data_IF_680223341211
#
_entry.id   IF_680223341211
#
_cell.length_a   1.000
_cell.length_b   1.000
_cell.length_c   1.000
_cell.angle_alpha   90.00
_cell.angle_beta   90.00
_cell.angle_gamma   90.00
#
_symmetry.space_group_name_H-M   'P 1'
#
loop_
_entity.id
_entity.type
_entity.pdbx_description
1 polymer ?
#
# COMPACT_ATOMS: atom_id res chain seq x y z
N UNK A 1 8.43 5.46 7.84
CA UNK A 1 8.58 4.72 8.97
C UNK A 1 7.26 3.90 9.41
N UNK A 2 7.71 2.90 9.91
CA UNK A 2 6.58 1.76 10.49
C UNK A 2 6.23 1.23 11.80
N UNK A 3 5.19 2.26 12.69
CA UNK A 3 5.20 1.50 14.13
C UNK A 3 4.36 0.57 14.46
N UNK A 4 3.20 0.46 13.49
CA UNK A 4 2.43 -0.64 13.81
C UNK A 4 3.01 -2.22 14.47
N UNK A 5 2.57 -2.85 15.71
CA UNK A 5 2.84 -3.81 16.37
C UNK A 5 1.26 -4.28 16.61
N UNK A 6 0.61 -3.51 17.43
CA UNK A 6 -0.63 -4.09 18.12
C UNK A 6 -1.25 -4.89 16.89
N UNK A 7 -1.63 -5.88 17.67
CA UNK A 7 -2.04 -7.33 16.64
C UNK A 7 -1.29 -8.27 15.11
N UNK A 8 -0.26 -7.28 15.16
CA UNK A 8 0.51 -8.03 14.36
C UNK A 8 0.78 -9.41 14.53
N UNK A 9 1.33 -9.60 15.70
CA UNK A 9 2.03 -10.89 16.26
C UNK A 9 0.58 -12.12 15.51
N UNK A 10 -0.54 -11.87 16.60
CA UNK A 10 -1.39 -12.56 16.02
C UNK A 10 -1.99 -12.88 14.69
N UNK A 11 -2.01 -12.24 13.71
CA UNK A 11 -2.39 -11.56 12.35
C UNK A 11 -1.26 -12.66 11.54
N UNK A 12 0.18 -12.69 11.98
CA UNK A 12 0.96 -13.02 11.12
C UNK A 12 1.68 -14.61 12.11
N UNK A 13 1.15 -14.63 12.96
CA UNK A 13 0.96 -16.25 13.46
C UNK A 13 1.11 -17.51 12.45
N UNK A 14 2.51 -18.21 12.25
CA UNK A 14 2.47 -19.09 10.97
C UNK A 14 2.93 -18.92 9.61
N UNK A 15 2.99 -17.03 9.60
CA UNK A 15 3.35 -16.90 8.23
C UNK A 15 4.94 -15.88 8.00
N UNK A 16 5.44 -15.78 6.90
CA UNK A 16 6.63 -15.59 7.25
C UNK A 16 6.52 -14.12 6.59
N UNK A 17 6.24 -13.39 7.40
CA UNK A 17 6.12 -11.85 7.60
C UNK A 17 7.23 -10.86 8.40
N UNK A 18 7.17 -9.77 8.30
CA UNK A 18 8.21 -8.87 8.97
C UNK A 18 7.44 -8.35 9.76
N UNK A 19 7.58 -8.41 10.79
CA UNK A 19 7.01 -7.55 11.87
C UNK A 19 8.41 -6.25 12.06
N UNK A 20 7.70 -5.67 11.51
CA UNK A 20 9.01 -3.94 12.01
C UNK A 20 9.40 -3.91 13.48
N UNK A 21 11.04 -3.38 13.10
CA UNK A 21 11.70 -3.47 14.23
C UNK A 21 11.78 -1.69 14.92
N UNK A 22 11.14 -0.75 13.88
CA UNK A 22 11.11 0.78 13.74
C UNK A 22 10.93 1.01 15.54
N UNK A 23 11.16 2.11 15.87
CA UNK A 23 10.91 2.64 17.33
C UNK A 23 10.59 4.81 16.86
N UNK A 24 9.53 4.85 17.89
CA UNK A 24 9.36 6.63 17.76
C UNK A 24 10.29 7.27 17.58
N UNK A 25 11.75 7.02 17.81
CA UNK A 25 12.65 8.16 17.65
C UNK A 25 13.46 8.19 16.30
N UNK A 26 12.95 6.79 15.54
CA UNK A 26 13.36 6.85 13.82
C UNK A 26 12.38 7.72 13.43
N UNK A 27 11.36 8.04 13.44
CA UNK A 27 10.78 9.40 12.82
C UNK A 27 11.17 10.49 12.97
N UNK A 28 11.95 10.90 14.05
CA UNK A 28 12.63 12.36 13.98
C UNK A 28 13.97 12.08 13.55
N UNK A 29 14.88 10.81 13.48
CA UNK A 29 15.93 10.23 12.81
C UNK A 29 16.04 10.31 11.56
N UNK A 30 14.95 9.77 10.74
CA UNK A 30 14.69 9.85 9.30
C UNK A 30 14.37 11.37 8.74
N UNK A 31 13.52 11.93 9.62
CA UNK A 31 12.98 13.20 8.93
C UNK A 31 14.01 14.13 8.87
N UNK A 32 15.39 14.44 9.95
CA UNK A 32 16.28 14.98 10.08
C UNK A 32 17.35 15.18 9.10
N UNK A 33 17.24 13.97 8.38
CA UNK A 33 17.78 13.82 7.11
C UNK A 33 16.99 13.74 5.78
N UNK A 34 15.99 13.66 5.98
CA UNK A 34 15.31 14.51 4.36
C UNK A 34 15.05 15.42 4.13
N UNK A 35 15.43 15.77 2.57
CA UNK A 35 15.56 17.32 1.65
C UNK A 35 14.22 17.30 1.06
N UNK A 36 14.36 16.56 0.43
CA UNK A 36 12.90 16.56 -0.39
C UNK A 36 12.08 15.61 -1.03
N UNK A 37 11.95 14.99 0.22
CA UNK A 37 10.74 13.60 0.50
C UNK A 37 10.20 13.97 1.63
N UNK A 38 8.23 14.07 1.76
CA UNK A 38 7.84 13.69 2.46
C UNK A 38 7.96 12.11 3.50
N UNK A 39 7.81 12.52 4.77
CA UNK A 39 7.62 11.11 5.78
C UNK A 39 6.52 10.49 6.33
N UNK A 40 6.58 9.58 5.66
CA UNK A 40 4.97 8.57 6.03
C UNK A 40 5.58 8.00 7.05
N UNK A 41 4.34 8.05 8.07
CA UNK A 41 4.55 6.95 9.25
C UNK A 41 3.06 6.29 9.37
N UNK A 42 3.53 4.90 9.65
CA UNK A 42 2.07 3.90 9.85
C UNK A 42 2.46 3.56 11.15
N UNK A 43 1.34 3.93 11.82
CA UNK A 43 0.76 4.34 13.06
C UNK A 43 -0.01 2.88 13.29
N UNK A 44 -0.51 2.69 15.16
CA UNK A 44 -1.44 1.38 15.05
C UNK A 44 -2.29 1.70 14.89
N UNK A 45 -3.51 0.73 14.80
CA UNK A 45 -4.91 0.55 14.55
C UNK A 45 -5.65 1.35 15.19
N UNK A 46 -6.85 2.22 14.93
CA UNK A 46 -7.25 2.91 15.85
C UNK A 46 -7.40 2.46 17.72
N UNK A 47 -7.01 2.96 18.20
CA UNK A 47 -7.13 2.60 19.63
C UNK A 47 -7.11 3.27 20.95
N UNK A 48 -7.52 3.48 22.06
CA UNK A 48 -7.66 4.37 23.19
C UNK A 48 -6.86 4.83 23.32
N UNK A 49 -5.42 4.42 23.45
CA UNK A 49 -4.00 5.78 23.26
C UNK A 49 -3.96 6.34 21.56
N UNK A 50 -4.87 5.90 20.58
CA UNK A 50 -4.17 7.03 19.52
C UNK A 50 -4.46 8.38 19.59
N UNK A 51 -4.55 9.42 20.46
CA UNK A 51 -4.22 10.33 20.46
C UNK A 51 -3.15 10.65 20.96
N UNK A 52 -2.59 9.70 21.79
CA UNK A 52 -1.18 10.29 22.72
C UNK A 52 -0.11 9.65 21.69
N UNK A 53 -0.17 8.52 20.68
CA UNK A 53 0.30 7.91 19.98
C UNK A 53 1.18 9.03 18.32
N UNK A 54 -0.90 10.06 18.11
CA UNK A 54 -0.86 10.70 17.15
C UNK A 54 0.40 12.13 17.51
N UNK A 55 -0.12 12.59 18.92
CA UNK A 55 1.05 13.29 19.00
C UNK A 55 1.85 13.17 19.37
N UNK A 56 2.71 12.03 19.68
CA UNK A 56 4.19 11.49 19.40
C UNK A 56 4.76 11.56 18.78
N UNK A 57 4.07 11.12 17.63
CA UNK A 57 4.66 11.05 16.04
C UNK A 57 4.82 12.04 15.74
N UNK A 58 4.07 13.30 15.73
CA UNK A 58 3.64 14.52 15.20
C UNK A 58 5.05 15.52 15.84
N UNK A 59 5.19 15.14 17.04
CA UNK A 59 6.08 16.04 17.25
C UNK A 59 7.42 15.36 16.98
N UNK A 60 7.34 14.20 16.29
CA UNK A 60 8.90 13.87 15.84
C UNK A 60 9.00 14.34 14.02
N UNK A 61 7.84 14.80 13.61
CA UNK A 61 7.77 15.70 12.29
C UNK A 61 7.28 14.81 11.24
N UNK A 62 6.31 13.94 11.58
CA UNK A 62 5.74 13.34 10.37
C UNK A 62 4.87 13.95 9.43
N UNK A 63 4.93 13.99 7.98
CA UNK A 63 4.45 14.85 7.17
C UNK A 63 2.92 13.73 6.91
N UNK A 64 3.22 12.75 6.91
CA UNK A 64 1.71 11.71 6.54
C UNK A 64 1.65 10.90 7.58
N UNK A 65 0.40 10.69 7.89
CA UNK A 65 -0.16 9.23 8.68
C UNK A 65 -0.67 8.50 8.01
N UNK A 66 -0.41 7.05 8.22
CA UNK A 66 -0.87 5.91 7.31
C UNK A 66 -1.78 5.02 8.80
N UNK A 67 -2.92 4.74 8.30
CA UNK A 67 -3.90 4.40 9.63
C UNK A 67 -4.33 3.01 8.41
N UNK A 68 -3.85 1.70 9.60
CA UNK A 68 -3.98 0.57 8.87
C UNK A 68 -5.01 -0.06 9.78
N UNK A 69 -5.49 -1.49 9.09
CA UNK A 69 -6.60 -2.50 9.50
C UNK A 69 -7.79 -1.52 10.55
N UNK A 70 -8.16 -0.78 9.38
CA UNK A 70 -9.76 -0.30 9.99
C UNK A 70 -10.81 -0.78 9.13
N UNK A 71 -11.91 -0.84 9.48
CA UNK A 71 -13.35 -1.70 9.25
C UNK A 71 -14.33 -0.89 8.56
N UNK A 72 -14.32 0.23 9.75
CA UNK A 72 -15.48 1.23 9.02
C UNK A 72 -15.09 2.56 8.99
N UNK A 73 -16.12 3.08 8.38
CA UNK A 73 -15.81 4.68 8.13
C UNK A 73 -15.90 5.38 9.36
N UNK A 74 -16.40 5.08 10.32
CA UNK A 74 -16.23 5.57 11.68
C UNK A 74 -15.21 5.97 12.46
N UNK A 75 -14.38 4.39 12.32
CA UNK A 75 -12.91 4.80 12.58
C UNK A 75 -12.36 5.88 12.12
N UNK A 76 -12.06 5.77 10.84
CA UNK A 76 -11.46 6.35 10.03
C UNK A 76 -11.67 8.04 10.04
N UNK A 77 -12.92 8.45 10.20
CA UNK A 77 -13.16 9.58 10.66
C UNK A 77 -13.10 9.81 11.65
N UNK A 78 -13.15 9.28 13.23
CA UNK A 78 -12.44 9.70 14.20
C UNK A 78 -11.30 9.73 14.40
N UNK A 79 -10.02 9.13 13.52
CA UNK A 79 -8.53 9.18 13.11
C UNK A 79 -8.82 10.39 12.95
N UNK A 80 -9.32 10.79 11.53
CA UNK A 80 -9.33 11.95 10.90
C UNK A 80 -9.05 13.32 11.81
N UNK A 81 -10.49 13.11 13.07
CA UNK A 81 -10.53 14.03 13.98
C UNK A 81 -9.69 14.08 15.15
N UNK A 82 -9.27 12.94 14.79
CA UNK A 82 -8.00 13.53 16.16
C UNK A 82 -6.38 13.61 15.66
N UNK A 83 -6.27 13.69 14.24
CA UNK A 83 -5.50 13.86 13.37
C UNK A 83 -5.53 15.97 12.86
N UNK A 84 -7.08 16.32 13.22
CA UNK A 84 -6.87 17.38 13.04
C UNK A 84 -7.09 18.26 12.18
N UNK A 85 -6.42 17.70 11.12
CA UNK A 85 -5.38 18.75 9.58
C UNK A 85 -4.20 18.67 9.80
N UNK A 86 -3.30 18.59 10.96
CA UNK A 86 -2.10 18.74 11.28
C UNK A 86 -1.01 18.01 10.27
N UNK A 87 -1.85 17.10 9.88
CA UNK A 87 -0.49 16.29 8.33
C UNK A 87 -1.72 15.79 7.67
N UNK A 88 -1.08 14.78 6.58
CA UNK A 88 -1.98 14.39 5.59
C UNK A 88 -2.49 12.98 6.12
N UNK A 89 -3.73 12.58 6.10
CA UNK A 89 -3.68 11.04 6.41
C UNK A 89 -3.84 9.75 4.87
N UNK A 90 -3.32 8.12 5.30
CA UNK A 90 -3.84 7.78 4.23
C UNK A 90 -4.28 6.39 4.47
N UNK A 91 -5.44 6.28 4.51
CA UNK A 91 -6.00 5.36 4.76
C UNK A 91 -5.49 4.22 4.40
N UNK A 92 -5.16 2.93 4.88
CA UNK A 92 -4.37 2.04 4.49
C UNK A 92 -5.95 0.73 3.84
N UNK A 93 -6.05 0.27 3.40
CA UNK A 93 -7.48 -0.34 2.92
C UNK A 93 -6.82 -1.66 2.85
N UNK A 94 -6.98 -2.63 3.79
CA UNK A 94 -6.42 -3.67 3.49
C UNK A 94 -7.47 -4.84 4.75
N UNK A 95 -8.76 -4.71 4.56
CA UNK A 95 -9.89 -5.32 5.36
C UNK A 95 -10.85 -5.33 4.54
N UNK A 96 -11.53 -6.54 4.30
CA UNK A 96 -12.76 -6.56 3.20
C UNK A 96 -13.72 -6.04 3.92
N UNK A 97 -13.94 -5.30 5.19
CA UNK A 97 -15.08 -4.26 5.32
C UNK A 97 -14.62 -2.81 5.37
N UNK A 98 -13.37 -2.66 4.86
CA UNK A 98 -13.19 -1.19 4.32
C UNK A 98 -13.51 -1.54 2.99
N UNK A 99 -13.03 -2.16 2.12
CA UNK A 99 -13.65 -2.67 0.76
C UNK A 99 -14.83 -2.52 0.65
N UNK A 100 -15.48 -2.96 1.27
CA UNK A 100 -16.99 -2.82 1.02
C UNK A 100 -18.01 -1.88 0.97
N UNK A 101 -17.06 -1.03 1.90
CA UNK A 101 -17.80 0.41 2.40
C UNK A 101 -16.72 1.49 2.15
N UNK A 102 -15.96 1.46 0.82
CA UNK A 102 -14.92 2.59 0.13
C UNK A 102 -15.67 3.59 0.00
N UNK A 103 -16.78 3.40 -0.69
CA UNK A 103 -17.62 4.59 -1.32
C UNK A 103 -17.92 5.73 -0.13
N UNK A 104 -18.19 5.29 1.42
CA UNK A 104 -18.73 5.93 2.36
C UNK A 104 -17.65 6.44 3.35
N UNK A 105 -16.32 6.04 3.25
CA UNK A 105 -14.93 6.84 4.04
C UNK A 105 -14.30 6.79 2.84
N UNK A 106 -14.42 6.84 1.58
CA UNK A 106 -13.41 8.06 0.62
C UNK A 106 -13.63 9.08 0.15
N UNK A 107 -14.78 9.55 1.47
CA UNK A 107 -14.88 10.96 0.85
C UNK A 107 -14.51 11.83 2.38
N UNK A 108 -14.01 11.17 3.45
CA UNK A 108 -13.57 11.92 4.70
C UNK A 108 -12.78 12.71 4.59
N UNK A 109 -12.99 13.97 5.09
CA UNK A 109 -11.86 14.95 4.91
C UNK A 109 -11.10 14.63 5.87
N UNK A 110 -9.61 15.27 5.40
CA UNK A 110 -8.23 15.04 5.99
C UNK A 110 -7.24 14.02 4.85
N UNK A 111 -8.06 13.19 4.35
CA UNK A 111 -7.24 12.24 3.64
C UNK A 111 -6.36 12.84 2.71
N UNK A 112 -5.50 12.45 2.19
CA UNK A 112 -4.30 12.84 1.22
C UNK A 112 -3.38 11.69 0.05
N UNK A 113 -4.26 10.97 -0.01
CA UNK A 113 -4.12 9.35 -0.98
C UNK A 113 -5.43 8.18 0.14
N UNK A 114 -5.26 7.44 -1.04
CA UNK A 114 -5.68 5.90 -0.92
C UNK A 114 -4.44 4.98 -0.84
N UNK A 115 -4.78 4.47 0.09
CA UNK A 115 -3.33 3.04 -0.74
C UNK A 115 -3.86 1.86 -0.09
N UNK A 116 -3.86 0.94 -1.10
CA UNK A 116 -4.49 -0.10 -0.95
C UNK A 116 -3.47 -1.58 -0.35
N UNK A 117 -3.28 -2.08 0.45
CA UNK A 117 -2.59 -3.19 1.33
C UNK A 117 -3.24 -4.59 0.71
N UNK A 118 -2.17 -5.05 0.02
CA UNK A 118 -2.95 -6.36 -0.77
C UNK A 118 -2.82 -7.25 -0.07
N UNK A 119 -1.67 -7.74 0.85
CA UNK A 119 -1.05 -8.60 1.63
C UNK A 119 -2.51 -8.69 2.70
N UNK A 120 -2.46 -8.11 3.22
CA UNK A 120 -3.88 -7.98 4.54
C UNK A 120 -5.29 -8.13 3.86
N UNK A 121 -5.86 -7.53 2.64
CA UNK A 121 -6.34 -7.54 2.03
C UNK A 121 -6.96 -9.15 1.27
N UNK A 122 -5.91 -9.75 0.80
CA UNK A 122 -6.55 -10.90 0.13
C UNK A 122 -6.75 -11.83 1.29
N UNK A 123 -6.24 -12.03 2.24
CA UNK A 123 -6.25 -12.81 3.45
C UNK A 123 -7.56 -12.48 3.93
N UNK A 124 -7.77 -10.92 4.21
CA UNK A 124 -9.21 -10.97 4.89
C UNK A 124 -10.48 -11.46 3.90
N UNK A 125 -10.21 -10.89 2.83
CA UNK A 125 -11.15 -12.02 1.40
C UNK A 125 -11.26 -13.00 1.22
N UNK A 126 -10.57 -14.00 1.97
CA UNK A 126 -10.28 -15.58 1.77
C UNK A 126 -9.89 -15.87 0.65
N UNK A 127 -8.70 -15.10 0.09
CA UNK A 127 -8.68 -15.45 -1.59
C UNK A 127 -6.57 -16.25 -0.67
N UNK A 128 -6.10 -16.65 -1.68
CA UNK A 128 -5.02 -17.92 -2.13
C UNK A 128 -3.46 -17.04 -2.36
N UNK A 129 -3.94 -15.92 -3.17
CA UNK A 129 -3.25 -15.04 -4.02
C UNK A 129 -3.41 -13.90 -3.82
N UNK A 130 -2.08 -13.16 -3.36
CA UNK A 130 -1.64 -11.06 -2.96
C UNK A 130 -2.54 -10.64 -4.13
N UNK A 131 -2.53 -10.84 -5.26
CA UNK A 131 -2.48 -10.44 -6.75
C UNK A 131 -4.04 -10.51 -6.97
N UNK A 132 -4.90 -11.41 -6.23
CA UNK A 132 -6.60 -11.59 -6.59
C UNK A 132 -7.44 -10.25 -6.91
N UNK A 133 -7.19 -9.54 -5.79
CA UNK A 133 -7.77 -8.52 -5.72
C UNK A 133 -7.54 -7.56 -6.87
N UNK A 134 -6.66 -7.65 -7.36
CA UNK A 134 -5.55 -7.18 -8.78
C UNK A 134 -6.81 -7.81 -10.25
N UNK A 135 -6.64 -9.05 -10.53
CA UNK A 135 -7.29 -10.10 -10.99
C UNK A 135 -8.84 -10.00 -11.04
N UNK A 136 -9.40 -9.12 -10.16
CA UNK A 136 -10.88 -9.29 -10.03
C UNK A 136 -11.40 -8.10 -9.91
N UNK A 137 -10.56 -7.64 -10.43
CA UNK A 137 -11.14 -5.65 -10.37
C UNK A 137 -11.33 -5.00 -9.36
N UNK A 138 -11.13 -5.33 -8.05
CA UNK A 138 -11.19 -4.77 -6.74
C UNK A 138 -10.38 -3.37 -6.94
N UNK A 139 -8.97 -3.71 -7.19
CA UNK A 139 -8.17 -2.75 -7.03
C UNK A 139 -9.01 -1.55 -8.25
N UNK A 140 -9.35 -1.57 -9.14
CA UNK A 140 -9.85 -0.81 -10.57
C UNK A 140 -11.37 0.22 -9.43
N UNK A 141 -11.88 -0.74 -8.96
CA UNK A 141 -13.07 -0.27 -8.27
C UNK A 141 -12.74 1.02 -7.14
N UNK A 142 -11.60 0.47 -6.35
CA UNK A 142 -10.72 1.66 -5.71
C UNK A 142 -10.21 3.00 -6.68
N UNK A 143 -9.61 2.71 -6.99
CA UNK A 143 -9.26 3.45 -8.06
C UNK A 143 -9.85 4.50 -8.94
N UNK A 144 -10.95 3.98 -9.48
CA UNK A 144 -12.20 4.65 -9.64
C UNK A 144 -13.28 5.54 -8.28
N UNK A 145 -13.17 5.09 -7.09
CA UNK A 145 -13.61 5.74 -6.17
C UNK A 145 -12.58 7.03 -5.71
N UNK A 146 -11.35 6.38 -5.56
CA UNK A 146 -10.32 7.69 -5.57
C UNK A 146 -10.47 8.73 -6.19
N UNK A 147 -10.06 8.68 -7.57
CA UNK A 147 -10.68 9.29 -9.03
C UNK A 147 -11.51 10.69 -8.62
N UNK A 148 -12.64 9.84 -8.33
CA UNK A 148 -14.03 10.73 -8.24
C UNK A 148 -13.94 11.66 -7.02
N UNK A 149 -12.90 11.24 -5.60
CA UNK A 149 -12.54 12.12 -4.80
C UNK A 149 -11.72 12.76 -4.57
N UNK A 150 -11.12 12.31 -6.47
CA UNK A 150 -9.96 13.32 -6.41
C UNK A 150 -9.03 13.68 -5.31
N UNK A 151 -8.27 12.31 -5.30
CA UNK A 151 -7.56 11.53 -3.91
C UNK A 151 -6.33 10.71 -4.98
N UNK A 152 -5.27 10.99 -5.11
CA UNK A 152 -4.32 9.95 -5.21
C UNK A 152 -4.25 8.64 -5.22
N UNK A 153 -3.79 7.93 -5.46
CA UNK A 153 -4.69 6.19 -5.26
C UNK A 153 -2.71 5.49 -5.49
N UNK A 154 -2.77 4.25 -4.70
CA UNK A 154 -1.46 3.74 -4.39
C UNK A 154 -2.34 2.47 -3.97
N UNK A 155 -1.37 0.94 -4.28
CA UNK A 155 -1.49 -0.12 -4.30
C UNK A 155 -0.42 -0.77 -4.17
N UNK A 156 -0.68 -1.72 -2.96
CA UNK A 156 0.27 -3.11 -2.98
C UNK A 156 1.73 -2.68 -3.01
N UNK A 157 2.43 -3.83 -3.38
CA UNK A 157 4.02 -3.57 -3.52
C UNK A 157 5.17 -3.90 -4.51
N UNK A 158 5.93 -3.12 -4.83
CA UNK A 158 6.75 -3.76 -5.97
C UNK A 158 7.59 -4.54 -5.83
N UNK A 159 8.18 -5.38 -6.59
CA UNK A 159 9.47 -6.43 -6.24
C UNK A 159 10.25 -5.70 -7.08
N UNK A 160 11.68 -6.29 -7.39
CA UNK A 160 12.49 -6.04 -8.85
C UNK A 160 11.59 -6.59 -9.99
N UNK A 161 12.07 -5.71 -11.39
CA UNK A 161 11.20 -6.41 -12.46
C UNK A 161 10.70 -7.55 -12.58
N UNK A 162 11.90 -8.46 -12.05
CA UNK A 162 12.21 -9.58 -12.98
C UNK A 162 11.65 -10.44 -12.14
N UNK A 163 10.95 -10.06 -10.77
CA UNK A 163 11.19 -11.06 -9.31
C UNK A 163 9.57 -11.09 -9.21
N UNK A 164 9.32 -12.50 -8.88
CA UNK A 164 7.82 -12.70 -7.88
C UNK A 164 7.38 -13.56 -8.68
N UNK A 165 6.01 -14.50 -7.94
CA UNK A 165 5.48 -15.05 -8.96
C UNK A 165 4.73 -14.25 -9.82
N UNK A 166 4.02 -12.71 -9.56
CA UNK A 166 3.80 -12.04 -10.49
C UNK A 166 5.13 -11.47 -10.68
N UNK A 167 5.25 -11.10 -12.24
CA UNK A 167 6.66 -10.48 -12.36
C UNK A 167 6.45 -8.68 -11.53
N UNK A 168 7.79 -8.00 -11.34
CA UNK A 168 7.05 -6.59 -11.31
C UNK A 168 7.04 -5.68 -12.31
N UNK A 169 7.55 -6.02 -12.93
CA UNK A 169 7.15 -5.56 -14.48
C UNK A 169 5.80 -5.65 -14.32
N UNK A 170 4.62 -6.53 -14.46
CA UNK A 170 3.62 -6.78 -14.82
C UNK A 170 2.62 -5.70 -13.53
N UNK A 171 3.33 -5.92 -12.45
CA UNK A 171 2.78 -4.97 -11.29
C UNK A 171 2.81 -3.64 -11.59
N UNK A 172 3.55 -3.48 -12.41
CA UNK A 172 4.32 -1.78 -12.89
C UNK A 172 3.41 -1.33 -13.89
N UNK A 173 3.10 -2.18 -14.56
CA UNK A 173 2.09 -2.02 -15.88
C UNK A 173 0.40 -1.81 -15.56
N UNK A 174 0.17 -2.53 -14.27
CA UNK A 174 -1.11 -1.99 -13.42
C UNK A 174 -1.41 -0.81 -12.62
N UNK A 175 0.16 -0.53 -11.99
CA UNK A 175 0.21 0.79 -11.80
C UNK A 175 -0.09 2.03 -12.75
N UNK A 176 0.53 1.67 -14.21
CA UNK A 176 0.59 3.07 -14.75
C UNK A 176 -0.96 3.15 -15.35
N UNK A 177 -1.42 1.97 -15.75
CA UNK A 177 -3.05 1.80 -15.83
C UNK A 177 -4.07 2.10 -15.10
N UNK A 178 -4.20 2.28 -14.35
CA UNK A 178 -4.63 2.17 -13.18
C UNK A 178 -4.64 4.29 -12.54
N UNK A 179 -3.33 4.50 -13.22
CA UNK A 179 -2.87 5.83 -12.92
C UNK A 179 -2.86 6.03 -11.29
N UNK A 180 -2.09 5.46 -10.88
CA UNK A 180 -1.16 4.48 -8.89
C UNK A 180 0.02 5.80 -9.10
N UNK A 181 -0.50 6.76 -8.14
CA UNK A 181 0.64 7.68 -7.82
C UNK A 181 1.64 7.50 -6.86
N UNK A 182 1.83 6.19 -6.28
CA UNK A 182 2.62 5.74 -5.42
C UNK A 182 2.84 4.39 -5.15
N UNK A 183 3.98 3.57 -4.84
CA UNK A 183 4.41 2.11 -4.90
C UNK A 183 5.06 2.12 -3.45
N UNK A 184 4.77 0.94 -2.77
CA UNK A 184 5.67 0.45 -1.62
C UNK A 184 6.77 -0.17 -2.02
N UNK A 185 8.36 0.10 -2.10
CA UNK A 185 9.10 -0.98 -2.53
C UNK A 185 9.22 -1.88 -1.73
N UNK A 186 9.39 -3.92 -2.00
CA UNK A 186 9.21 -5.10 -1.61
C UNK A 186 10.85 -4.91 -0.99
N UNK A 187 10.91 -5.70 -0.05
CA UNK A 187 12.04 -5.98 0.93
C UNK A 187 13.49 -7.03 -0.50
N UNK A 188 12.71 -7.12 -1.40
CA UNK A 188 14.25 -7.21 -2.72
C UNK A 188 14.61 -6.60 -2.78
N UNK A 189 14.78 -4.87 -2.59
CA UNK A 189 15.77 -3.82 -2.70
C UNK A 189 15.97 -3.63 -1.55
N UNK A 190 15.56 -4.18 -0.30
CA UNK A 190 16.65 -3.94 0.75
C UNK A 190 17.58 -5.34 0.88
N UNK A 191 17.62 -6.29 0.42
CA UNK A 191 18.51 -7.06 0.09
C UNK A 191 19.85 -6.31 -0.99
N UNK A 192 21.01 -6.31 0.19
CA UNK A 192 22.05 -6.13 -0.41
C UNK A 192 22.76 -6.86 -1.44
N UNK A 193 22.68 -8.01 -1.55
CA UNK A 193 23.22 -8.90 -2.40
C UNK A 193 22.94 -8.89 -3.67
N UNK A 194 22.32 -7.67 -4.66
CA UNK A 194 22.32 -7.64 -5.39
C UNK A 194 24.15 -6.28 -6.17
N UNK A 195 24.34 -6.25 -5.20
CA UNK A 195 25.95 -5.10 -4.70
C UNK A 195 25.17 -3.82 -5.67
N UNK A 196 24.00 -3.84 -6.56
CA UNK A 196 23.49 -2.31 -6.79
C UNK A 196 23.12 -1.25 -6.26
N UNK A 197 23.38 -0.52 -5.93
CA UNK A 197 22.82 0.73 -5.44
C UNK A 197 21.21 1.23 -5.59
N UNK A 198 20.79 1.55 -4.90
CA UNK A 198 19.06 1.63 -4.95
C UNK A 198 18.48 2.64 -5.34
N UNK A 199 19.26 4.04 -6.00
CA UNK A 199 19.04 4.27 -7.44
C UNK A 199 18.98 4.13 -8.48
N UNK A 200 20.16 2.89 -8.89
CA UNK A 200 19.85 2.39 -9.79
C UNK A 200 18.74 1.77 -10.29
N UNK A 201 18.34 0.88 -8.91
CA UNK A 201 17.61 -0.10 -8.85
C UNK A 201 16.07 0.95 -8.83
N UNK A 202 15.99 1.64 -8.47
CA UNK A 202 15.26 2.76 -8.93
C UNK A 202 14.69 3.28 -10.17
N UNK A 203 16.05 3.46 -10.42
CA UNK A 203 16.38 4.32 -12.04
C UNK A 203 15.56 3.45 -13.04
N UNK A 204 16.02 1.86 -12.71
CA UNK A 204 14.99 0.80 -13.99
C UNK A 204 14.23 0.84 -13.39
N UNK A 205 13.49 1.09 -12.92
CA UNK A 205 11.81 0.98 -12.16
C UNK A 205 11.32 2.43 -13.15
N UNK A 206 11.62 3.42 -13.32
CA UNK A 206 11.72 4.42 -13.94
C UNK A 206 11.74 4.33 -15.35
N UNK A 207 12.60 3.95 -15.62
CA UNK A 207 12.72 3.97 -16.78
C UNK A 207 11.73 2.91 -17.57
N UNK A 208 11.37 1.59 -17.15
CA UNK A 208 10.25 0.78 -17.28
C UNK A 208 8.83 1.32 -17.12
N UNK A 209 8.46 2.42 -16.54
CA UNK A 209 7.25 3.11 -15.83
C UNK A 209 7.07 3.64 -17.49
N UNK A 210 8.51 4.77 -17.72
CA UNK A 210 8.17 5.59 -18.74
C UNK A 210 7.88 5.26 -19.90
N UNK A 211 8.31 3.78 -20.23
CA UNK A 211 7.84 2.65 -21.61
C UNK A 211 6.23 2.40 -21.49
N UNK A 212 6.14 2.30 -20.16
CA UNK A 212 4.67 1.87 -20.45
C UNK A 212 3.53 2.85 -20.63
N UNK A 213 4.31 3.89 -20.28
CA UNK A 213 3.15 5.27 -20.60
C UNK A 213 2.86 5.52 -21.87
N UNK A 214 3.98 5.07 -22.04
CA UNK A 214 3.72 4.94 -24.48
C UNK A 214 3.18 3.71 -25.06
N UNK A 215 2.21 3.09 -24.49
CA UNK A 215 1.98 1.92 -24.34
C UNK A 215 0.07 2.75 -25.22
N UNK A 216 -0.39 1.80 -26.35
CA UNK A 216 -1.59 1.96 -26.81
C UNK A 216 -2.49 1.45 -25.86
N UNK A 217 -3.99 2.44 -25.94
CA UNK A 217 -4.84 1.52 -25.84
C UNK A 217 -4.89 0.08 -26.05
N UNK A 218 -4.67 -0.48 -26.69
CA UNK A 218 -5.19 -2.01 -27.22
C UNK A 218 -4.10 -2.53 -26.86
N UNK A 219 -2.59 -2.05 -26.21
CA UNK A 219 -1.74 -2.86 -25.49
C UNK A 219 -2.02 -2.98 -23.73
N UNK A 220 -2.31 -1.70 -23.81
CA UNK A 220 -2.39 -1.81 -22.25
C UNK A 220 -3.56 -2.93 -21.75
N UNK A 221 -4.91 -2.67 -22.61
CA UNK A 221 -5.87 -3.62 -22.68
C UNK A 221 -5.55 -5.36 -22.66
N UNK A 222 -4.49 -5.57 -23.63
CA UNK A 222 -3.67 -6.69 -23.41
C UNK A 222 -3.09 -7.22 -22.84
N UNK A 223 -2.06 -6.49 -21.96
CA UNK A 223 -1.28 -6.71 -20.52
C UNK A 223 -2.20 -6.95 -19.59
N UNK A 224 -3.60 -6.27 -19.58
CA UNK A 224 -4.13 -6.54 -18.46
C UNK A 224 -5.04 -7.65 -18.19
N UNK A 225 -5.53 -8.27 -19.51
CA UNK A 225 -6.09 -9.26 -19.68
C UNK A 225 -5.14 -10.62 -19.31
N UNK A 226 -3.92 -10.41 -19.67
CA UNK A 226 -2.84 -11.55 -19.87
C UNK A 226 -2.04 -11.38 -18.31
N UNK A 227 -2.43 -10.31 -17.30
CA UNK A 227 -1.64 -10.24 -16.36
C UNK A 227 -2.93 -10.88 -15.43
N UNK A 228 -4.32 -10.63 -15.78
CA UNK A 228 -5.48 -10.91 -14.85
C UNK A 228 -5.43 -12.32 -14.84
N UNK A 229 -5.33 -13.21 -16.37
CA UNK A 229 -5.20 -14.55 -16.51
C UNK A 229 -3.84 -15.29 -15.82
N UNK A 230 -2.65 -14.90 -15.61
CA UNK A 230 -1.59 -14.78 -14.95
C UNK A 230 -1.71 -15.02 -13.19
N UNK A 231 -2.49 -13.88 -12.61
CA UNK A 231 -2.56 -14.14 -11.24
C UNK A 231 -3.82 -15.60 -11.08
N UNK A 232 -5.14 -15.56 -11.98
CA UNK A 232 -5.88 -16.64 -11.91
C UNK A 232 -5.29 -18.22 -11.77
N UNK A 233 -4.23 -17.98 -12.72
CA UNK A 233 -3.63 -19.49 -13.12
C UNK A 233 -2.80 -19.76 -11.64
N UNK A 234 -2.08 -18.73 -11.28
CA UNK A 234 -1.19 -18.74 -9.79
C UNK A 234 -1.91 -18.89 -8.86
N UNK A 235 -3.14 -18.42 -8.55
CA UNK A 235 -4.16 -19.10 -7.69
C UNK A 235 -4.77 -20.34 -7.67
N UNK A 236 -4.84 -20.79 -9.01
CA UNK A 236 -5.51 -21.60 -9.04
C UNK A 236 -4.35 -23.21 -8.77
N UNK A 237 -3.05 -22.62 -8.75
CA UNK A 237 -2.44 -23.77 -8.53
C UNK A 237 -1.54 -23.56 -6.64
N UNK A 238 -2.15 -22.83 -5.96
CA UNK A 238 -1.99 -22.91 -4.46
C UNK A 238 -2.74 -23.20 -3.88
N UNK A 239 -2.43 -23.95 -2.65
CA UNK A 239 -3.53 -24.50 -1.38
C UNK A 239 -4.45 -23.73 -1.53
N UNK A 240 -5.63 -24.29 -1.09
CA UNK A 240 -6.66 -23.66 -0.40
C UNK A 240 -6.32 -22.59 0.49
N UNK A 241 -6.77 -21.76 0.85
CA UNK A 241 -7.08 -20.37 1.89
C UNK A 241 -6.93 -21.62 2.97
N UNK A 242 -6.19 -21.81 4.30
CA UNK A 242 -6.70 -22.68 6.09
C UNK A 242 -7.18 -21.44 6.21
#
# INVERSE_FOLDING_TARGET
>A
VDLERLGKSERQAGRNTFISTHAMEDVGRVKRVLQNSRLMVRVNPLHDATPGEVESVLAQGADLLMLPMFTTAAQLRRFCAIVDGRCGVIPLLETGAALDSVEEWAATPGLSEIYMGLNDLHISLGLRFMFEPLGLGQVDRVAAVARRCKLPFGFGGIARLDEGLLPGSDVLAEHVRLGSHGVILSRSFRDAASGEPLETQVGALRAAEARLRGRSAKQIESDRARIAATIARIAAGMPAAA
#
